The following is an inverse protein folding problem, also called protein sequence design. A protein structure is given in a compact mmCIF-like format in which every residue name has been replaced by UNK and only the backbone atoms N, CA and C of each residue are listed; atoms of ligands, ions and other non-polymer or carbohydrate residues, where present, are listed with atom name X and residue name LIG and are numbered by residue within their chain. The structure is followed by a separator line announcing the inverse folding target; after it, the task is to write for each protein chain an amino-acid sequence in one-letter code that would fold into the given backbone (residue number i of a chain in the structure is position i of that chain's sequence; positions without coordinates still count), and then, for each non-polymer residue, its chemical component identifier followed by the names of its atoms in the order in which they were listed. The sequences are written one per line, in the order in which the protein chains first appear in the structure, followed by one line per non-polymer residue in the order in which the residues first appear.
data_IF_793261946698
#
_entry.id   IF_793261946698
#
_cell.length_a   1.000
_cell.length_b   1.000
_cell.length_c   1.000
_cell.angle_alpha   90.00
_cell.angle_beta   90.00
_cell.angle_gamma   90.00
#
_symmetry.space_group_name_H-M   'P 1'
#
loop_
_entity.id
_entity.type
_entity.pdbx_description
1 polymer ?
#
# COMPACT_ATOMS: atom_id res chain seq x y z
N UNK A 1 -11.02 8.07 11.00
CA UNK A 1 -10.21 6.90 10.93
C UNK A 1 -9.01 7.31 9.87
N UNK A 2 -7.58 7.44 10.31
CA UNK A 2 -6.68 7.91 9.61
C UNK A 2 -6.36 6.89 8.10
N UNK A 3 -6.92 5.77 8.18
CA UNK A 3 -6.88 4.92 6.74
C UNK A 3 -8.37 4.69 6.76
N UNK A 4 -8.56 5.35 5.07
CA UNK A 4 -9.74 5.33 4.89
C UNK A 4 -10.46 4.10 4.08
N UNK A 5 -11.46 3.21 3.94
CA UNK A 5 -11.56 2.12 3.58
C UNK A 5 -11.71 2.62 2.35
N UNK A 6 -12.69 3.77 1.80
CA UNK A 6 -12.72 4.03 0.65
C UNK A 6 -12.59 5.41 0.90
N UNK A 7 -12.02 6.20 -0.41
CA UNK A 7 -11.47 7.15 -1.01
C UNK A 7 -12.22 8.04 -2.35
N UNK A 8 -12.93 8.58 -2.51
CA UNK A 8 -13.35 9.55 -3.56
C UNK A 8 -11.87 10.04 -4.37
N UNK A 9 -11.25 10.47 -3.60
CA UNK A 9 -10.19 11.12 -3.76
C UNK A 9 -8.50 10.50 -3.20
N UNK A 10 -7.76 10.62 -4.17
CA UNK A 10 -5.97 10.25 -3.88
C UNK A 10 -5.36 12.07 -3.61
N UNK A 11 -4.69 12.04 -2.63
CA UNK A 11 -3.88 13.28 -3.14
C UNK A 11 -2.55 13.03 -2.45
N UNK A 12 -1.82 11.96 -3.52
CA UNK A 12 -0.34 11.82 -3.93
C UNK A 12 -0.11 12.76 -4.43
N UNK A 13 0.71 13.66 -3.86
CA UNK A 13 1.36 14.92 -4.76
C UNK A 13 2.92 14.69 -5.50
N UNK A 14 3.40 13.46 -4.51
CA UNK A 14 4.70 12.58 -5.25
C UNK A 14 4.93 11.97 -6.46
N UNK A 15 5.34 12.48 -7.63
CA UNK A 15 5.18 12.70 -8.79
C UNK A 15 5.66 10.80 -9.45
N UNK A 16 6.87 10.71 -8.62
CA UNK A 16 7.19 8.95 -8.61
C UNK A 16 6.89 8.18 -8.46
N UNK A 17 5.99 8.33 -7.22
CA UNK A 17 5.18 7.22 -6.85
C UNK A 17 4.22 7.11 -7.74
N UNK A 18 3.49 8.25 -7.98
CA UNK A 18 2.29 8.10 -9.29
C UNK A 18 2.91 7.59 -10.52
N UNK A 19 3.70 7.76 -10.93
CA UNK A 19 4.23 7.63 -12.44
C UNK A 19 4.82 6.12 -12.14
N UNK A 20 5.46 5.67 -11.10
CA UNK A 20 5.53 4.08 -11.20
C UNK A 20 3.97 3.76 -10.79
N UNK A 21 3.29 3.99 -10.13
CA UNK A 21 1.39 3.52 -9.97
C UNK A 21 1.25 3.22 -11.60
N UNK A 22 1.30 4.30 -12.41
CA UNK A 22 0.67 4.54 -13.75
C UNK A 22 0.96 3.04 -14.99
N UNK A 23 2.68 2.18 -14.09
CA UNK A 23 3.12 1.65 -14.89
C UNK A 23 2.80 0.26 -14.44
N UNK A 24 2.39 0.09 -13.55
CA UNK A 24 1.63 -1.23 -12.95
C UNK A 24 0.58 -1.75 -14.00
N UNK A 25 1.07 -3.00 -14.95
CA UNK A 25 -0.15 -3.39 -15.70
C UNK A 25 -1.54 -4.24 -15.11
N UNK A 26 -0.89 -5.01 -14.47
CA UNK A 26 -2.09 -5.79 -13.28
C UNK A 26 -3.03 -4.38 -12.84
N UNK A 27 -4.39 -4.20 -12.89
CA UNK A 27 -5.57 -3.20 -12.48
C UNK A 27 -5.63 -3.53 -11.14
N UNK A 28 -5.66 -4.51 -10.54
CA UNK A 28 -6.57 -4.77 -9.47
C UNK A 28 -4.41 -4.95 -8.41
N UNK A 29 -3.33 -4.82 -8.78
CA UNK A 29 -2.63 -4.59 -8.29
C UNK A 29 -2.00 -3.11 -8.48
N UNK A 30 -2.25 -2.42 -9.17
CA UNK A 30 -2.44 -0.75 -9.48
C UNK A 30 -3.19 0.04 -8.21
N UNK A 31 -4.33 -0.54 -8.02
CA UNK A 31 -5.37 -0.27 -7.51
C UNK A 31 -4.64 -0.61 -5.68
N UNK A 32 -4.25 -1.65 -5.61
CA UNK A 32 -3.42 -1.94 -4.41
C UNK A 32 -2.26 -1.01 -3.39
N UNK A 33 -1.46 -0.62 -5.16
CA UNK A 33 -0.56 0.05 -4.61
C UNK A 33 -0.82 1.45 -4.25
N UNK A 34 -2.10 2.02 -5.29
CA UNK A 34 -2.87 3.15 -4.75
C UNK A 34 -2.77 3.76 -3.47
N UNK A 35 -3.77 2.75 -2.70
CA UNK A 35 -4.33 2.57 -1.54
C UNK A 35 -3.20 3.02 -0.61
N UNK A 36 -2.43 1.89 -0.75
CA UNK A 36 -0.83 1.77 0.06
C UNK A 36 -0.13 2.93 -0.10
N UNK A 37 0.30 3.36 -0.98
CA UNK A 37 0.82 5.20 -0.60
C UNK A 37 0.34 5.85 -0.36
N UNK A 38 -0.87 5.72 -0.78
CA UNK A 38 -1.62 7.08 -0.02
C UNK A 38 -1.85 6.53 1.90
N UNK A 39 -2.28 5.25 2.26
CA UNK A 39 -2.49 5.16 3.41
C UNK A 39 -0.57 5.67 4.37
N UNK A 40 0.34 4.87 3.51
CA UNK A 40 1.77 5.32 3.84
C UNK A 40 1.70 7.27 3.89
N UNK A 41 1.59 7.90 3.34
CA UNK A 41 1.31 9.06 3.45
C UNK A 41 0.01 9.81 4.60
N UNK A 42 -1.04 9.04 4.74
CA UNK A 42 -1.90 9.69 5.92
C UNK A 42 -1.19 8.99 6.86
N UNK A 43 -0.48 8.04 7.24
CA UNK A 43 -0.40 7.79 8.48
C UNK A 43 1.05 8.43 9.13
N UNK A 44 2.07 8.85 8.05
CA UNK A 44 2.90 9.42 8.22
C UNK A 44 2.65 10.81 8.06
N UNK A 45 1.56 11.72 8.04
CA UNK A 45 1.49 12.93 8.07
C UNK A 45 1.02 13.20 9.10
N UNK A 46 0.39 11.74 10.04
CA UNK A 46 -0.50 11.17 11.03
C UNK A 46 0.36 12.08 12.27
N UNK A 47 1.46 10.54 12.10
CA UNK A 47 1.63 10.18 13.25
C UNK A 47 3.06 9.88 13.26
N UNK A 48 3.98 10.98 12.03
CA UNK A 48 5.61 10.82 12.33
C UNK A 48 6.13 12.12 13.77
N UNK A 49 5.09 12.32 14.29
CA UNK A 49 5.53 12.91 15.60
C UNK A 49 4.93 12.80 17.03
N UNK A 50 4.51 11.51 16.57
CA UNK A 50 3.44 10.98 17.91
C UNK A 50 4.49 9.93 18.59
N UNK A 51 3.98 9.64 19.66
CA UNK A 51 4.98 8.28 20.86
C UNK A 51 5.19 7.37 19.75
N UNK A 52 6.53 6.23 20.11
CA UNK A 52 6.52 5.76 19.07
C UNK A 52 5.63 4.59 19.46
N UNK A 53 5.12 4.10 20.37
CA UNK A 53 3.91 3.13 20.60
C UNK A 53 2.61 3.33 19.67
N UNK A 54 2.38 4.74 19.34
CA UNK A 54 1.62 5.06 18.19
C UNK A 54 2.01 5.16 16.87
N UNK A 55 3.21 5.37 16.36
CA UNK A 55 3.87 4.93 15.52
C UNK A 55 3.78 3.29 14.86
N UNK A 56 4.34 2.39 15.74
CA UNK A 56 4.51 1.44 15.49
C UNK A 56 2.89 0.51 15.25
N UNK A 57 2.02 1.16 15.80
CA UNK A 57 0.51 0.98 15.97
C UNK A 57 0.25 1.09 14.54
N UNK A 58 0.54 2.11 14.10
CA UNK A 58 0.33 2.38 12.70
C UNK A 58 1.53 1.95 11.32
N UNK A 59 1.93 1.38 11.36
CA UNK A 59 3.02 0.22 10.43
C UNK A 59 2.60 -0.76 11.26
N UNK A 60 2.28 -1.04 12.03
CA UNK A 60 1.38 -2.59 12.18
C UNK A 60 -0.06 -2.45 11.71
N UNK A 61 -0.57 -1.57 11.81
CA UNK A 61 -1.93 -1.75 10.75
C UNK A 61 -1.77 -1.80 8.83
N UNK A 62 -0.73 -1.17 8.74
CA UNK A 62 -0.52 -0.70 7.52
C UNK A 62 0.06 -2.26 6.68
N UNK A 63 1.42 -2.76 7.14
CA UNK A 63 1.65 -3.98 6.98
C UNK A 63 1.14 -5.06 7.05
N UNK A 64 -0.01 -5.33 8.11
CA UNK A 64 -1.21 -6.17 8.08
C UNK A 64 -2.11 -5.82 7.45
N UNK A 65 -2.38 -4.52 6.69
CA UNK A 65 -3.65 -4.34 5.41
C UNK A 65 -2.74 -4.91 4.37
N UNK A 66 -1.59 -4.81 4.23
CA UNK A 66 -0.93 -5.25 2.76
C UNK A 66 -0.72 -6.53 3.09
N UNK A 67 -0.79 -7.09 3.88
CA UNK A 67 -0.77 -8.84 4.13
C UNK A 67 -1.68 -9.68 3.70
N UNK A 68 -2.98 -8.74 3.85
CA UNK A 68 -4.55 -9.29 3.34
C UNK A 68 -5.08 -9.34 2.10
N UNK A 69 -4.09 -7.90 1.29
CA UNK A 69 -4.22 -7.33 0.24
C UNK A 69 -3.19 -8.56 -0.31
N UNK A 70 -2.17 -8.88 -0.63
CA UNK A 70 -1.24 -9.67 -0.65
C UNK A 70 -2.29 -11.31 -1.17
N UNK A 71 -2.29 -11.59 0.51
CA UNK A 71 -3.12 -12.88 0.14
C UNK A 71 -4.29 -13.04 -0.71
N UNK A 72 -5.35 -11.88 -0.84
CA UNK A 72 -6.09 -12.39 -1.79
C UNK A 72 -5.72 -12.04 -2.91
N UNK A 73 -4.78 -11.37 -3.21
CA UNK A 73 -4.29 -11.10 -4.99
C UNK A 73 -3.73 -12.47 -5.43
N UNK A 74 -3.08 -12.97 -4.64
CA UNK A 74 -2.03 -14.16 -4.74
C UNK A 74 -2.26 -15.59 -4.12
N UNK A 75 -3.44 -15.43 -4.18
CA UNK A 75 -4.49 -17.06 -3.52
C UNK A 75 -3.75 -17.82 -2.30
N UNK A 76 -3.49 -16.85 -1.53
CA UNK A 76 -2.24 -17.37 -0.51
C UNK A 76 -1.35 -17.61 -0.92
N UNK A 77 -0.61 -17.12 -1.44
CA UNK A 77 0.78 -17.44 -2.51
C UNK A 77 1.18 -18.59 -3.17
N UNK A 78 -0.13 -19.35 -3.14
CA UNK A 78 -0.36 -20.77 -3.85
C UNK A 78 -0.59 -20.00 -5.82
N UNK A 79 -0.51 -19.17 -5.73
CA UNK A 79 -0.08 -18.50 -7.96
C UNK A 79 0.85 -17.92 -7.88
N UNK A 80 1.94 -18.50 -8.18
CA UNK A 80 3.35 -18.42 -8.11
C UNK A 80 3.22 -16.67 -9.23
N UNK A 81 2.65 -17.04 -10.41
CA UNK A 81 2.79 -15.90 -11.35
C UNK A 81 2.34 -14.57 -10.77
N UNK A 82 1.21 -14.58 -9.75
CA UNK A 82 0.82 -13.29 -8.62
C UNK A 82 1.75 -13.03 -8.08
N UNK A 83 2.16 -14.14 -6.84
CA UNK A 83 3.20 -13.69 -6.30
C UNK A 83 3.83 -12.92 -6.42
N UNK A 84 5.12 -13.22 -8.20
CA UNK A 84 5.67 -12.84 -8.81
C UNK A 84 5.48 -11.31 -9.42
N UNK A 85 4.14 -11.16 -9.80
CA UNK A 85 3.73 -9.62 -10.06
C UNK A 85 3.85 -8.85 -8.77
N UNK A 86 3.31 -9.31 -7.80
CA UNK A 86 3.18 -8.89 -6.58
C UNK A 86 4.63 -8.36 -5.94
N UNK A 87 5.49 -9.06 -6.02
CA UNK A 87 6.35 -8.64 -5.36
C UNK A 87 7.61 -7.87 -6.23
N UNK A 88 7.14 -7.63 -7.09
CA UNK A 88 7.96 -6.91 -8.62
C UNK A 88 7.43 -5.59 -8.50
N UNK A 89 5.52 -5.23 -8.01
CA UNK A 89 5.11 -4.03 -8.27
C UNK A 89 5.18 -3.47 -6.45
N UNK A 90 5.10 -4.20 -5.26
CA UNK A 90 5.29 -4.02 -4.30
C UNK A 90 6.36 -3.61 -3.50
N UNK A 91 7.18 -4.26 -3.96
CA UNK A 91 8.78 -4.30 -3.02
C UNK A 91 9.33 -2.91 -4.28
N UNK A 92 9.10 -2.91 -5.01
CA UNK A 92 9.93 -2.08 -5.69
C UNK A 92 9.25 -0.06 -5.25
N UNK A 93 8.17 -0.30 -4.37
CA UNK A 93 7.62 0.82 -3.67
C UNK A 93 8.94 1.25 -2.53
N UNK A 94 9.72 0.46 -2.08
CA UNK A 94 9.93 0.36 -0.60
C UNK A 94 11.93 -0.04 -0.66
#
# INVERSE_FOLDING_TARGET
AVFQRFRPKFEIENDEYLNYIKEINDPILRHISLYFVQHYIDGYNYYHNSELVEINGACYYLNRWLEERKDLFTYGEQCPTKKESWDNAINTLW
#
